data_IF_541055014501
#
_entry.id   IF_541055014501
#
_cell.length_a   1.000
_cell.length_b   1.000
_cell.length_c   1.000
_cell.angle_alpha   90.00
_cell.angle_beta   90.00
_cell.angle_gamma   90.00
#
_symmetry.space_group_name_H-M   'P 1'
#
loop_
_entity.id
_entity.type
_entity.pdbx_description
1 polymer ?
#
# COMPACT_ATOMS: atom_id res chain seq x y z
N UNK A 1 -11.55 16.72 15.58
CA UNK A 1 -11.09 17.90 14.96
C UNK A 1 -9.82 17.93 15.95
N UNK A 2 -9.94 17.46 17.27
CA UNK A 2 -8.39 17.87 17.96
C UNK A 2 -7.88 16.72 18.25
N UNK A 3 -7.73 15.60 17.94
CA UNK A 3 -7.15 14.48 17.63
C UNK A 3 -6.07 14.41 16.33
N UNK A 4 -6.92 14.89 15.41
CA UNK A 4 -6.45 15.11 14.53
C UNK A 4 -5.27 15.99 14.29
N UNK A 5 -5.29 17.42 15.04
CA UNK A 5 -4.41 18.30 15.18
C UNK A 5 -3.06 18.16 16.50
N UNK A 6 -3.71 16.70 17.05
CA UNK A 6 -2.47 16.48 18.69
C UNK A 6 -1.59 16.17 17.40
N UNK A 7 -2.30 14.74 16.68
CA UNK A 7 -1.10 14.01 16.02
C UNK A 7 -0.22 14.62 14.74
N UNK A 8 -0.79 15.65 14.19
CA UNK A 8 0.05 17.06 13.62
C UNK A 8 1.20 17.29 13.82
N UNK A 9 1.01 17.84 15.39
CA UNK A 9 2.04 18.31 16.22
C UNK A 9 3.22 17.16 16.69
N UNK A 10 2.36 16.36 16.72
CA UNK A 10 3.42 14.73 17.03
C UNK A 10 4.67 14.81 15.66
N UNK A 11 3.95 14.55 14.42
CA UNK A 11 4.23 14.59 13.18
C UNK A 11 5.65 15.37 13.11
N UNK A 12 5.10 17.12 13.39
CA UNK A 12 5.98 18.20 13.28
C UNK A 12 7.30 17.64 14.39
N UNK A 13 7.10 17.39 15.56
CA UNK A 13 8.06 17.58 16.81
C UNK A 13 9.50 16.20 15.93
N UNK A 14 8.46 15.17 15.47
CA UNK A 14 9.40 13.98 15.36
C UNK A 14 10.20 13.97 13.61
N UNK A 15 9.34 15.52 13.23
CA UNK A 15 10.16 15.71 12.15
C UNK A 15 11.38 17.01 12.50
N UNK A 16 11.42 17.25 13.78
CA UNK A 16 12.74 17.73 14.19
C UNK A 16 13.33 16.56 15.11
N UNK A 17 13.80 15.95 15.30
CA UNK A 17 13.84 14.60 15.85
C UNK A 17 13.45 13.83 16.89
N UNK A 18 12.35 14.63 17.73
CA UNK A 18 11.60 14.55 18.98
C UNK A 18 11.73 13.40 19.06
N UNK A 19 12.26 12.29 20.65
CA UNK A 19 11.87 11.26 20.63
C UNK A 19 11.21 10.50 21.04
N UNK A 20 10.49 11.37 21.93
CA UNK A 20 8.91 11.29 22.67
C UNK A 20 8.11 11.25 21.53
N UNK A 21 7.59 12.45 20.65
CA UNK A 21 7.32 12.23 19.62
C UNK A 21 7.32 11.09 18.50
N UNK A 22 8.36 10.46 18.38
CA UNK A 22 8.64 9.45 17.80
C UNK A 22 7.65 7.62 18.20
N UNK A 23 8.61 7.86 19.48
CA UNK A 23 7.54 6.91 20.90
C UNK A 23 5.93 7.06 20.56
N UNK A 24 5.40 8.09 20.73
CA UNK A 24 3.76 8.24 20.65
C UNK A 24 3.47 7.96 18.99
N UNK A 25 4.34 8.30 18.10
CA UNK A 25 3.57 7.64 16.85
C UNK A 25 3.80 6.46 16.33
N UNK A 26 4.54 5.78 16.89
CA UNK A 26 5.34 4.14 17.18
C UNK A 26 3.94 3.34 18.06
N UNK A 27 3.69 3.71 19.04
CA UNK A 27 2.65 3.49 20.09
C UNK A 27 1.33 3.23 19.38
N UNK A 28 1.42 4.72 18.41
CA UNK A 28 -0.28 5.07 18.55
C UNK A 28 -0.99 3.68 17.41
N UNK A 29 0.20 3.89 16.51
CA UNK A 29 0.03 3.05 14.84
C UNK A 29 0.74 1.55 14.84
N UNK A 30 1.17 1.37 15.75
CA UNK A 30 1.90 0.07 15.64
C UNK A 30 0.67 -1.16 14.97
N UNK A 31 0.19 -1.27 15.86
CA UNK A 31 -1.51 -2.04 16.07
C UNK A 31 -1.69 -2.48 14.40
N UNK A 32 -2.25 -0.67 13.72
CA UNK A 32 -2.73 -0.70 12.17
C UNK A 32 -1.62 -1.45 11.53
N UNK A 33 -0.56 -0.86 11.72
CA UNK A 33 0.48 -1.50 10.48
C UNK A 33 1.02 -3.47 10.85
N UNK A 34 0.78 -3.69 11.74
CA UNK A 34 1.24 -4.95 12.14
C UNK A 34 0.27 -6.50 12.10
N UNK A 35 -1.48 -5.78 12.29
CA UNK A 35 -2.00 -6.21 11.92
C UNK A 35 -2.21 -6.31 10.40
N UNK A 36 -2.36 -5.49 9.98
CA UNK A 36 -1.91 -5.56 8.08
C UNK A 36 -1.09 -5.95 7.77
N UNK A 37 0.21 -5.95 8.31
CA UNK A 37 0.88 -7.06 7.33
C UNK A 37 0.68 -8.62 8.03
N UNK A 38 0.31 -8.81 9.05
CA UNK A 38 0.20 -10.45 9.57
C UNK A 38 -0.97 -10.76 8.91
N UNK A 39 -2.04 -10.09 8.89
CA UNK A 39 -2.81 -10.48 7.75
C UNK A 39 -2.78 -11.01 6.28
N UNK A 40 -1.79 -10.28 5.96
CA UNK A 40 -0.91 -10.76 4.58
C UNK A 40 -0.03 -11.62 4.39
N UNK A 41 0.64 -11.77 5.60
CA UNK A 41 1.93 -12.93 5.70
C UNK A 41 2.00 -13.59 6.48
N UNK A 42 0.30 -13.97 7.32
CA UNK A 42 0.43 -15.02 8.24
C UNK A 42 1.21 -15.58 8.69
N UNK A 43 2.29 -14.94 9.43
CA UNK A 43 3.79 -15.34 10.37
C UNK A 43 3.65 -14.18 11.23
N UNK A 44 3.47 -14.12 12.36
CA UNK A 44 4.14 -13.49 13.34
C UNK A 44 5.71 -12.75 13.18
N UNK A 45 6.48 -13.36 13.89
CA UNK A 45 7.77 -12.93 13.14
C UNK A 45 7.99 -11.57 12.42
N UNK A 46 8.17 -12.36 10.82
CA UNK A 46 7.53 -11.81 9.36
C UNK A 46 6.93 -10.34 9.40
N UNK A 47 5.76 -10.74 10.35
CA UNK A 47 4.83 -9.26 10.27
C UNK A 47 5.49 -8.72 11.08
N UNK A 48 6.17 -8.57 12.06
CA UNK A 48 6.90 -7.84 13.29
C UNK A 48 7.55 -7.02 12.63
N UNK A 49 8.98 -8.03 11.69
CA UNK A 49 10.38 -7.90 11.71
C UNK A 49 9.74 -6.40 10.54
N UNK A 50 8.59 -6.36 9.67
CA UNK A 50 8.43 -5.63 8.54
C UNK A 50 7.55 -4.60 9.29
N UNK A 51 6.65 -4.94 10.32
CA UNK A 51 6.42 -3.55 11.05
C UNK A 51 7.51 -2.72 11.58
N UNK A 52 8.33 -3.22 12.03
CA UNK A 52 9.59 -2.52 12.56
C UNK A 52 10.49 -1.89 11.57
N UNK A 53 10.75 -2.14 10.78
CA UNK A 53 11.77 -1.91 9.27
C UNK A 53 10.51 -0.53 8.33
N UNK A 54 8.67 -0.62 8.68
CA UNK A 54 8.12 -0.30 8.34
C UNK A 54 8.55 1.37 8.94
N UNK A 55 8.33 1.44 10.35
CA UNK A 55 8.45 1.91 11.37
C UNK A 55 10.30 3.35 11.12
N UNK A 56 10.86 2.68 10.79
CA UNK A 56 12.50 3.18 10.88
C UNK A 56 12.19 3.76 9.40
N UNK A 57 11.80 3.27 8.12
CA UNK A 57 11.84 3.66 7.06
C UNK A 57 10.49 4.79 6.76
N UNK A 58 9.28 4.99 7.59
CA UNK A 58 8.69 6.00 7.95
C UNK A 58 9.92 7.24 8.47
N UNK A 59 10.31 7.11 9.78
CA UNK A 59 10.80 7.79 10.26
C UNK A 59 11.95 8.51 9.43
N UNK A 60 13.06 7.77 8.66
CA UNK A 60 13.83 8.20 7.98
C UNK A 60 13.32 9.29 6.59
N UNK A 61 12.04 8.59 6.60
CA UNK A 61 11.12 9.42 5.52
C UNK A 61 10.18 10.80 5.85
N UNK A 62 10.19 10.95 7.06
CA UNK A 62 9.00 11.63 7.83
C UNK A 62 9.41 13.15 7.32
N UNK A 63 9.95 13.58 6.67
CA UNK A 63 10.22 15.07 6.25
C UNK A 63 9.49 15.02 4.70
N UNK A 64 8.94 13.79 4.31
CA UNK A 64 8.36 13.59 3.09
C UNK A 64 6.91 13.83 3.11
N UNK A 65 6.26 13.49 4.45
CA UNK A 65 5.28 13.02 4.50
C UNK A 65 4.37 14.39 4.28
N UNK A 66 3.57 14.42 3.78
CA UNK A 66 2.18 15.57 3.39
C UNK A 66 0.87 15.36 4.09
N UNK A 67 0.41 16.23 4.79
CA UNK A 67 -0.71 16.55 5.58
C UNK A 67 -2.37 16.61 5.07
N UNK A 68 -1.95 16.78 3.84
CA UNK A 68 -3.40 16.43 2.85
C UNK A 68 -3.55 14.54 3.11
N UNK A 69 -2.82 13.70 3.48
CA UNK A 69 -3.21 12.50 3.63
C UNK A 69 -2.80 12.46 5.39
N UNK A 70 -3.88 11.20 5.29
CA UNK A 70 -3.65 10.27 6.93
C UNK A 70 -2.80 9.96 7.18
N UNK A 71 -1.37 9.98 7.83
CA UNK A 71 -0.58 9.67 8.52
C UNK A 71 -0.46 8.13 8.89
N UNK A 72 -1.80 7.48 9.18
CA UNK A 72 -1.78 5.59 8.67
C UNK A 72 -1.93 5.07 7.31
N UNK A 73 -2.50 5.81 6.36
CA UNK A 73 -2.20 5.65 5.44
C UNK A 73 -1.11 5.94 4.54
N UNK A 74 -0.06 6.86 4.77
CA UNK A 74 0.96 7.01 4.83
C UNK A 74 2.02 5.69 5.14
N UNK A 75 1.83 5.43 6.00
CA UNK A 75 2.64 4.37 6.99
C UNK A 75 2.10 2.92 6.32
N UNK A 76 0.81 2.89 6.55
CA UNK A 76 0.70 1.61 5.63
C UNK A 76 1.04 1.45 4.14
N UNK A 77 1.18 2.38 3.51
CA UNK A 77 1.86 2.45 1.98
C UNK A 77 3.45 1.85 2.23
N UNK A 78 3.95 2.80 2.81
CA UNK A 78 4.91 2.63 3.34
C UNK A 78 5.64 0.30 3.53
N UNK A 79 4.35 0.39 4.62
CA UNK A 79 4.59 -1.09 4.77
C UNK A 79 4.43 -1.76 3.81
N UNK A 80 2.98 -1.79 2.99
CA UNK A 80 2.87 -2.64 2.09
C UNK A 80 4.26 -2.59 0.63
N UNK A 81 5.13 -1.44 0.50
CA UNK A 81 6.40 -1.19 -0.79
C UNK A 81 7.32 -2.14 -0.43
N UNK A 82 7.57 -2.08 1.37
CA UNK A 82 8.37 -2.76 1.97
C UNK A 82 8.74 -4.60 1.69
N UNK A 83 7.16 -5.08 2.08
CA UNK A 83 6.70 -6.16 1.57
C UNK A 83 6.64 -6.61 0.35
N UNK A 84 6.37 -5.84 -0.41
CA UNK A 84 6.80 -6.17 -1.95
C UNK A 84 8.32 -6.59 -1.92
N UNK A 85 8.98 -5.31 -2.03
CA UNK A 85 9.79 -5.51 -2.19
C UNK A 85 11.17 -6.27 -1.81
N UNK A 86 10.53 -7.07 -0.32
CA UNK A 86 11.16 -8.37 0.46
C UNK A 86 10.97 -9.69 -0.46
N UNK A 87 9.12 -9.76 -0.92
CA UNK A 87 9.28 -10.64 -1.48
C UNK A 87 9.53 -10.75 -3.35
N UNK A 88 9.89 -9.48 -3.62
CA UNK A 88 10.67 -9.39 -4.88
C UNK A 88 12.58 -10.22 -4.82
N UNK A 89 12.70 -9.77 -3.67
CA UNK A 89 14.07 -10.13 -3.27
C UNK A 89 14.35 -11.61 -3.50
N UNK A 90 13.09 -12.60 -2.66
CA UNK A 90 12.83 -13.50 -2.15
C UNK A 90 12.90 -14.59 -3.56
N UNK A 91 12.25 -13.94 -4.34
CA UNK A 91 12.10 -14.08 -5.55
C UNK A 91 13.49 -13.90 -6.62
N UNK A 92 14.06 -13.30 -6.50
CA UNK A 92 15.14 -13.34 -7.71
C UNK A 92 16.03 -14.33 -6.95
N UNK A 93 16.05 -14.57 -5.39
CA UNK A 93 17.50 -15.22 -4.74
C UNK A 93 16.89 -16.63 -4.93
N UNK A 94 15.13 -17.20 -5.18
CA UNK A 94 14.99 -18.30 -5.59
C UNK A 94 14.81 -18.60 -7.43
N UNK A 95 15.34 -18.41 -8.08
CA UNK A 95 16.08 -18.58 -9.18
C UNK A 95 16.24 -20.16 -9.25
N UNK A 96 16.64 -20.37 -8.14
CA UNK A 96 17.09 -21.91 -8.67
C UNK A 96 16.17 -22.76 -7.29
N UNK A 97 14.94 -23.15 -7.66
CA UNK A 97 13.89 -23.86 -7.63
C UNK A 97 12.40 -23.44 -7.73
N UNK A 98 12.06 -24.35 -8.62
CA UNK A 98 10.88 -24.35 -8.95
C UNK A 98 10.01 -24.66 -7.64
N UNK A 99 8.86 -23.46 -6.91
CA UNK A 99 7.88 -24.04 -6.58
C UNK A 99 6.38 -22.61 -6.69
N UNK A 100 5.63 -22.64 -7.56
CA UNK A 100 4.28 -22.14 -7.68
C UNK A 100 3.75 -22.79 -6.07
N UNK A 101 3.97 -21.52 -5.74
CA UNK A 101 2.97 -21.25 -4.02
C UNK A 101 2.27 -19.60 -4.38
N UNK A 102 1.31 -19.95 -5.52
CA UNK A 102 0.31 -18.66 -4.78
C UNK A 102 -0.50 -19.02 -3.70
N UNK A 103 0.13 -18.33 -2.67
CA UNK A 103 -0.65 -18.10 -1.58
C UNK A 103 -2.01 -17.51 -1.76
N UNK A 104 -2.85 -18.29 -2.14
CA UNK A 104 -4.20 -17.35 -1.48
C UNK A 104 -4.85 -17.08 -0.78
N UNK A 105 -4.47 -15.66 -0.18
CA UNK A 105 -4.53 -14.98 0.79
C UNK A 105 -6.43 -15.25 1.49
N UNK A 106 -6.72 -15.98 1.92
CA UNK A 106 -7.86 -16.50 2.83
C UNK A 106 -7.38 -15.50 3.98
N UNK A 107 -8.53 -14.64 3.86
CA UNK A 107 -8.74 -13.36 4.90
C UNK A 107 -9.54 -14.19 5.88
N UNK A 108 -8.74 -14.44 7.31
CA UNK A 108 -9.20 -14.02 8.66
C UNK A 108 -10.38 -13.58 9.00
N UNK A 109 -11.36 -14.18 9.11
CA UNK A 109 -13.32 -13.64 8.20
C UNK A 109 -13.61 -12.26 8.87
N UNK A 110 -13.43 -11.68 8.35
CA UNK A 110 -14.76 -10.50 8.95
C UNK A 110 -15.99 -11.15 8.51
N UNK A 111 -17.15 -10.46 9.84
CA UNK A 111 -18.56 -10.97 9.99
C UNK A 111 -18.97 -10.95 8.44
N UNK A 112 -19.90 -11.93 7.98
CA UNK A 112 -20.48 -11.99 7.01
C UNK A 112 -21.05 -10.82 6.18
N UNK A 113 -21.84 -9.60 6.98
CA UNK A 113 -22.00 -8.19 6.63
C UNK A 113 -20.79 -7.59 5.88
N UNK A 114 -19.96 -7.63 7.03
CA UNK A 114 -18.44 -7.03 6.30
C UNK A 114 -17.66 -7.74 5.28
N UNK A 115 -17.97 -8.68 4.82
CA UNK A 115 -17.94 -9.63 3.68
C UNK A 115 -18.63 -9.00 2.53
N UNK A 116 -19.75 -8.99 2.66
CA UNK A 116 -20.75 -8.84 1.68
C UNK A 116 -20.82 -7.15 1.17
N UNK A 117 -20.43 -6.44 2.16
CA UNK A 117 -19.61 -5.02 1.82
C UNK A 117 -18.59 -4.89 1.65
N UNK A 118 -17.44 -5.98 1.83
CA UNK A 118 -16.55 -5.82 1.16
C UNK A 118 -16.28 -5.84 -0.30
N UNK A 119 -17.11 -7.57 -0.61
CA UNK A 119 -17.12 -7.57 -2.16
C UNK A 119 -18.20 -6.74 -2.99
N UNK A 120 -19.04 -5.96 -2.71
CA UNK A 120 -20.31 -4.99 -3.30
C UNK A 120 -19.54 -3.89 -3.34
N UNK A 121 -18.18 -2.74 -2.78
CA UNK A 121 -17.49 -2.20 -2.66
C UNK A 121 -16.28 -2.78 -3.66
N UNK A 122 -15.70 -3.68 -3.68
CA UNK A 122 -15.10 -4.65 -4.76
C UNK A 122 -15.05 -4.59 -6.09
N UNK A 123 -16.71 -5.10 -6.44
CA UNK A 123 -17.06 -5.11 -7.61
C UNK A 123 -17.59 -4.03 -7.77
N UNK A 124 -18.03 -3.03 -6.96
CA UNK A 124 -18.46 -1.70 -7.35
C UNK A 124 -17.06 -0.30 -8.29
N UNK A 125 -15.76 -1.60 -7.31
CA UNK A 125 -14.63 -0.80 -7.98
C UNK A 125 -14.03 -1.02 -9.24
N UNK A 126 -14.04 -2.56 -9.17
CA UNK A 126 -13.98 -3.38 -10.50
C UNK A 126 -14.86 -2.93 -11.66
N UNK A 127 -16.40 -2.38 -11.38
CA UNK A 127 -16.92 -2.07 -12.53
C UNK A 127 -16.64 -0.28 -13.13
N UNK A 128 -16.29 0.15 -12.27
CA UNK A 128 -15.36 1.79 -12.25
C UNK A 128 -14.45 1.72 -13.39
N UNK A 129 -13.34 0.56 -12.85
CA UNK A 129 -12.33 0.58 -13.54
C UNK A 129 -12.46 -0.40 -15.17
N UNK A 130 -13.91 -1.12 -15.52
CA UNK A 130 -14.10 -1.56 -16.56
C UNK A 130 -14.46 -0.21 -17.49
N UNK A 131 -14.76 0.45 -16.76
CA UNK A 131 -15.30 2.25 -17.78
C UNK A 131 -13.88 2.88 -18.20
N UNK A 132 -12.68 2.67 -17.83
CA UNK A 132 -11.76 3.84 -18.05
C UNK A 132 -11.01 2.72 -19.51
N UNK A 133 -10.10 3.55 -20.70
CA UNK A 133 -10.10 3.24 -21.66
C UNK A 133 -9.01 1.93 -21.64
N UNK A 134 -8.84 1.31 -22.38
CA UNK A 134 -7.87 -0.10 -21.99
C UNK A 134 -6.55 0.25 -21.65
N UNK A 135 -6.28 1.46 -22.61
CA UNK A 135 -4.62 1.65 -21.86
C UNK A 135 -4.36 1.85 -20.43
N UNK A 136 -5.47 3.02 -20.01
CA UNK A 136 -5.60 3.26 -18.34
C UNK A 136 -5.84 1.89 -17.85
N UNK A 137 -6.99 1.34 -17.86
CA UNK A 137 -7.40 -0.16 -17.53
C UNK A 137 -6.06 -0.87 -17.01
N UNK A 138 -5.33 -1.34 -17.81
CA UNK A 138 -4.17 -2.06 -18.32
C UNK A 138 -3.12 -1.99 -17.02
N UNK A 139 -2.64 -0.45 -17.09
CA UNK A 139 -2.07 0.17 -16.49
C UNK A 139 -2.49 -0.26 -14.95
N UNK A 140 -3.73 -0.06 -14.45
CA UNK A 140 -4.17 0.08 -12.88
C UNK A 140 -4.26 -1.36 -12.55
N UNK A 141 -4.40 -2.20 -13.95
CA UNK A 141 -4.72 -3.94 -13.37
C UNK A 141 -3.01 -4.16 -12.79
N UNK A 142 -2.11 -4.40 -13.75
CA UNK A 142 -0.56 -4.42 -13.95
C UNK A 142 -0.22 -3.97 -12.09
N UNK A 143 -0.78 -2.81 -11.89
CA UNK A 143 0.00 -1.74 -10.61
C UNK A 143 -0.72 -2.53 -9.52
N UNK A 144 -2.09 -2.55 -9.97
CA UNK A 144 -2.94 -2.57 -8.13
C UNK A 144 -3.27 -4.07 -8.19
N UNK A 145 -3.36 -4.62 -8.76
CA UNK A 145 -3.58 -6.42 -8.69
C UNK A 145 -2.86 -7.27 -8.72
N UNK A 146 -1.94 -6.66 -9.84
CA UNK A 146 -0.79 -7.76 -9.82
C UNK A 146 0.92 -7.07 -9.65
N UNK A 147 0.38 -6.62 -8.74
CA UNK A 147 1.58 -5.78 -7.83
C UNK A 147 2.79 -5.10 -8.67
N UNK A 148 2.73 -4.71 -10.08
CA UNK A 148 4.02 -4.85 -10.34
C UNK A 148 4.75 -3.33 -10.50
N UNK A 149 6.22 -3.39 -10.43
CA UNK A 149 6.33 -2.27 -10.13
C UNK A 149 6.70 -1.39 -11.29
N UNK A 150 6.78 -0.49 -11.56
CA UNK A 150 6.54 0.80 -12.76
C UNK A 150 7.65 0.58 -13.33
N UNK A 151 8.91 -0.13 -13.09
CA UNK A 151 10.47 -0.97 -14.31
C UNK A 151 9.51 -2.54 -14.97
N UNK A 152 8.63 -3.40 -14.18
CA UNK A 152 8.65 -4.43 -14.64
C UNK A 152 6.74 -4.04 -15.72
N UNK A 153 5.80 -3.10 -15.29
CA UNK A 153 4.70 -2.57 -16.10
C UNK A 153 5.54 -2.19 -17.41
N UNK A 154 6.71 -1.43 -17.36
CA UNK A 154 7.69 -0.51 -18.14
C UNK A 154 7.77 -1.91 -19.44
N UNK A 155 8.56 -3.09 -18.57
CA UNK A 155 9.21 -3.96 -19.75
C UNK A 155 8.10 -4.64 -20.39
N UNK A 156 6.98 -5.26 -19.53
CA UNK A 156 5.94 -5.75 -19.68
C UNK A 156 4.93 -5.25 -20.83
N UNK A 157 5.02 -3.45 -21.02
CA UNK A 157 4.29 -3.30 -22.62
C UNK A 157 5.00 -2.61 -23.16
N UNK A 158 6.61 -2.73 -23.14
CA UNK A 158 7.10 -2.07 -23.49
C UNK A 158 7.32 -0.82 -24.07
N UNK A 159 7.37 0.01 -23.05
CA UNK A 159 7.21 1.44 -22.70
C UNK A 159 7.87 2.17 -21.89
N UNK A 160 8.43 3.49 -22.11
CA UNK A 160 9.63 3.88 -21.33
C UNK A 160 8.64 3.96 -20.02
N UNK A 161 9.76 4.13 -18.81
CA UNK A 161 9.02 3.72 -17.52
C UNK A 161 8.09 5.38 -17.01
N UNK A 162 8.41 6.71 -17.82
CA UNK A 162 8.42 7.66 -17.61
C UNK A 162 7.02 7.78 -18.02
N UNK A 163 6.49 6.88 -19.23
CA UNK A 163 5.57 6.90 -19.98
C UNK A 163 4.41 5.97 -19.12
N UNK A 164 4.98 5.19 -18.25
CA UNK A 164 3.87 4.49 -17.27
C UNK A 164 3.70 4.86 -16.03
N UNK A 165 4.65 6.00 -15.39
CA UNK A 165 4.37 6.67 -14.14
C UNK A 165 2.91 7.84 -14.81
N UNK A 166 3.57 8.43 -16.11
CA UNK A 166 2.13 9.31 -16.59
C UNK A 166 0.53 8.41 -16.68
N UNK A 167 1.09 7.53 -17.64
CA UNK A 167 -0.40 6.84 -17.50
C UNK A 167 -0.99 6.23 -16.50
N UNK A 168 -0.18 5.73 -15.83
CA UNK A 168 -0.69 5.47 -14.10
C UNK A 168 -1.51 6.70 -13.74
N UNK A 169 -0.60 7.88 -13.47
CA UNK A 169 -1.30 8.97 -12.65
C UNK A 169 -2.94 9.69 -13.43
N UNK A 170 -2.49 9.71 -15.03
CA UNK A 170 -3.61 9.92 -15.82
C UNK A 170 -5.32 8.94 -15.22
N UNK A 171 -4.52 7.57 -15.40
CA UNK A 171 -5.76 7.16 -14.37
C UNK A 171 -6.01 6.78 -13.30
N UNK A 172 -5.17 7.08 -12.45
CA UNK A 172 -6.09 7.68 -11.18
C UNK A 172 -6.84 8.72 -11.05
N UNK A 173 -6.48 9.86 -12.07
CA UNK A 173 -7.46 11.01 -11.92
C UNK A 173 -8.45 11.04 -12.85
N UNK A 174 -8.91 10.09 -13.60
CA UNK A 174 -9.89 9.66 -14.56
C UNK A 174 -10.50 8.61 -13.37
N UNK A 175 -10.18 7.40 -13.02
CA UNK A 175 -11.01 7.06 -11.88
C UNK A 175 -11.88 7.68 -10.80
N UNK A 176 -10.89 8.70 -10.11
CA UNK A 176 -11.44 9.48 -8.99
C UNK A 176 -12.36 10.59 -9.21
N UNK A 177 -12.44 10.86 -10.89
CA UNK A 177 -13.64 11.47 -11.24
C UNK A 177 -15.05 10.79 -11.58
N UNK A 178 -14.52 9.45 -11.75
CA UNK A 178 -15.83 8.41 -12.18
C UNK A 178 -16.50 8.18 -10.51
N UNK A 179 -15.49 7.91 -10.30
CA UNK A 179 -16.12 7.42 -8.62
C UNK A 179 -16.91 8.87 -7.81
N UNK A 180 -16.46 9.81 -7.80
CA UNK A 180 -16.99 11.00 -7.18
C UNK A 180 -18.31 11.43 -7.91
N UNK A 181 -18.58 10.86 -9.72
CA UNK A 181 -19.90 11.14 -10.24
C UNK A 181 -20.53 9.96 -10.08
N UNK A 182 -20.59 9.15 -9.30
CA UNK A 182 -21.04 7.77 -9.19
C UNK A 182 -21.89 7.57 -7.76
#
# INVERSE_FOLDING_TARGET
MAENKFIINQINLAKENNQNAFSYLLNTYWDDVYNFQLKRIKNESNAEDITIKSFTKAFEKINTYNDKYLFKTWLITISKNLHIDQLRKNKNNLNILESNDFIELKESSPSPEDDLINEQKLKSLKDKISKLKPNYKKVIELRYFNELSYKEISNKLDQPINNVKIRIMRAKRILAEIIQKS
#
